data_IF_262641619202
#
_entry.id   IF_262641619202
#
_cell.length_a   1.000
_cell.length_b   1.000
_cell.length_c   1.000
_cell.angle_alpha   90.00
_cell.angle_beta   90.00
_cell.angle_gamma   90.00
#
_symmetry.space_group_name_H-M   'P 1'
#
loop_
_entity.id
_entity.type
_entity.pdbx_description
1 polymer ?
#
# COMPACT_ATOMS: atom_id res chain seq x y z
N UNK A 1 3.98 -8.65 -11.35
CA UNK A 1 4.75 -8.54 -10.19
C UNK A 1 3.33 -9.49 -9.13
N UNK A 2 3.87 -10.40 -8.76
CA UNK A 2 2.60 -11.38 -8.24
C UNK A 2 3.12 -11.32 -6.44
N UNK A 3 1.83 -10.63 -6.12
CA UNK A 3 1.96 -10.75 -4.32
C UNK A 3 0.38 -11.64 -4.12
N UNK A 4 0.80 -12.76 -3.97
CA UNK A 4 -0.31 -14.14 -3.37
C UNK A 4 -1.75 -13.86 -3.27
N UNK A 5 -2.84 -14.38 -3.80
CA UNK A 5 -4.38 -14.24 -3.55
C UNK A 5 -4.72 -14.85 -2.39
N UNK A 6 -5.31 -13.45 -1.64
CA UNK A 6 -6.14 -14.29 -0.44
C UNK A 6 -7.11 -15.89 -0.84
N UNK A 7 -7.37 -16.51 -0.13
CA UNK A 7 -8.20 -17.68 -0.55
C UNK A 7 -9.95 -17.47 0.48
N UNK A 8 -10.48 -16.79 0.05
CA UNK A 8 -11.40 -16.44 0.41
C UNK A 8 -12.18 -17.36 0.70
N UNK A 9 -12.04 -19.27 0.65
CA UNK A 9 -12.78 -19.84 0.61
C UNK A 9 -12.47 -20.83 1.36
N UNK A 10 -11.38 -21.00 2.07
CA UNK A 10 -11.15 -22.54 3.17
C UNK A 10 -10.08 -21.75 4.20
N UNK A 11 -10.67 -22.26 5.47
CA UNK A 11 -10.01 -22.31 6.83
C UNK A 11 -8.62 -22.72 6.82
N UNK A 12 -8.24 -22.65 5.85
CA UNK A 12 -6.23 -23.02 5.82
C UNK A 12 -5.92 -22.08 6.45
N UNK A 13 -5.11 -22.14 7.46
CA UNK A 13 -4.28 -20.61 7.93
C UNK A 13 -4.02 -19.96 6.94
N UNK A 14 -4.19 -18.71 6.90
CA UNK A 14 -3.75 -17.31 5.98
C UNK A 14 -2.47 -18.00 5.23
N UNK A 15 -2.19 -18.41 3.98
CA UNK A 15 -1.20 -19.35 3.91
C UNK A 15 -0.14 -18.32 3.64
N UNK A 16 1.18 -18.06 3.47
CA UNK A 16 2.00 -17.68 4.47
C UNK A 16 2.12 -16.89 3.06
N UNK A 17 1.71 -14.96 3.26
CA UNK A 17 1.66 -14.18 2.52
C UNK A 17 3.37 -13.53 2.15
N UNK A 18 3.43 -13.69 1.00
CA UNK A 18 4.69 -13.39 0.57
C UNK A 18 4.55 -11.64 1.24
N UNK A 19 5.66 -11.18 1.79
CA UNK A 19 5.71 -9.79 2.09
C UNK A 19 6.88 -9.08 2.13
N UNK A 20 6.90 -7.84 1.38
CA UNK A 20 8.13 -6.96 1.29
C UNK A 20 8.24 -5.99 2.51
N UNK A 21 9.51 -6.49 3.10
CA UNK A 21 9.97 -5.38 4.44
C UNK A 21 9.37 -3.77 3.94
N UNK A 22 9.43 -3.86 2.64
CA UNK A 22 9.81 -2.06 2.23
C UNK A 22 9.04 -1.86 0.80
N UNK A 23 7.84 -1.28 0.86
CA UNK A 23 7.36 -0.46 0.17
C UNK A 23 7.87 0.12 -1.29
N UNK A 24 8.85 0.88 -0.80
CA UNK A 24 9.51 1.34 -1.37
C UNK A 24 10.47 0.73 -2.95
N UNK A 25 10.80 -0.58 -2.57
CA UNK A 25 11.10 -1.62 -3.12
C UNK A 25 10.46 -2.53 -4.06
N UNK A 26 9.16 -2.84 -3.24
CA UNK A 26 8.16 -3.03 -4.26
C UNK A 26 7.96 -1.78 -5.38
N UNK A 27 7.89 -0.69 -5.14
CA UNK A 27 8.00 0.18 -5.91
C UNK A 27 8.16 0.14 -7.14
N UNK A 28 10.08 0.56 -6.88
CA UNK A 28 11.00 0.53 -7.68
C UNK A 28 10.61 -0.47 -8.78
N UNK A 29 10.56 -2.15 -8.36
CA UNK A 29 10.25 -3.39 -9.13
C UNK A 29 9.25 -2.98 -9.97
N UNK A 30 8.13 -2.60 -9.54
CA UNK A 30 6.86 -2.35 -10.23
C UNK A 30 7.46 -1.36 -11.81
N UNK A 31 8.14 -0.26 -11.08
CA UNK A 31 8.74 0.75 -12.26
C UNK A 31 9.28 -0.33 -13.55
N UNK A 32 10.26 -0.45 -12.79
CA UNK A 32 11.43 -1.81 -13.45
C UNK A 32 10.22 -2.33 -14.63
N UNK A 33 9.44 -3.06 -14.07
CA UNK A 33 8.50 -4.11 -14.74
C UNK A 33 8.16 -2.99 -15.91
N UNK A 34 7.02 -2.12 -15.36
CA UNK A 34 6.33 -1.26 -16.38
C UNK A 34 7.14 -0.83 -17.49
N UNK A 35 8.28 -0.34 -17.22
CA UNK A 35 9.13 -0.23 -18.45
C UNK A 35 9.38 -1.14 -19.75
N UNK A 36 9.37 -2.44 -19.28
CA UNK A 36 9.95 -3.37 -20.03
C UNK A 36 8.49 -3.86 -20.71
N UNK A 37 6.97 -3.28 -20.33
CA UNK A 37 5.72 -4.11 -20.65
C UNK A 37 5.31 -3.91 -22.21
N UNK A 38 4.52 -4.97 -22.80
CA UNK A 38 4.29 -5.82 -22.35
C UNK A 38 4.96 -7.07 -22.06
N UNK A 39 6.66 -6.96 -21.74
CA UNK A 39 6.90 -8.23 -21.11
C UNK A 39 6.79 -8.95 -20.41
N UNK A 40 6.82 -10.20 -20.34
CA UNK A 40 7.19 -11.22 -18.87
C UNK A 40 8.88 -10.76 -18.26
N UNK A 41 8.56 -9.90 -17.00
CA UNK A 41 9.79 -9.78 -16.28
C UNK A 41 9.75 -10.78 -14.99
N UNK A 42 10.82 -11.23 -14.28
CA UNK A 42 11.33 -11.74 -13.43
C UNK A 42 12.58 -11.19 -12.56
N UNK A 43 12.32 -11.24 -11.11
CA UNK A 43 12.77 -10.83 -10.14
C UNK A 43 13.39 -12.32 -9.28
N UNK A 44 14.76 -12.18 -8.76
CA UNK A 44 15.46 -12.80 -7.83
C UNK A 44 15.24 -12.50 -6.61
N UNK A 45 14.57 -12.80 -5.75
CA UNK A 45 14.09 -12.48 -4.51
C UNK A 45 14.57 -13.47 -3.52
N UNK A 46 15.28 -13.09 -2.04
CA UNK A 46 15.51 -13.18 -1.21
C UNK A 46 14.45 -13.61 -0.46
N UNK A 47 13.68 -14.67 -0.28
CA UNK A 47 12.55 -14.86 0.63
C UNK A 47 13.02 -15.40 2.49
N UNK A 48 12.80 -14.41 3.34
CA UNK A 48 12.95 -14.83 5.01
C UNK A 48 11.79 -15.21 5.71
N UNK A 49 11.86 -17.03 5.26
CA UNK A 49 11.11 -18.04 5.80
C UNK A 49 10.86 -17.87 7.51
N UNK A 50 11.95 -17.16 8.30
CA UNK A 50 11.51 -17.17 9.52
C UNK A 50 11.93 -15.92 10.27
N UNK A 51 11.12 -14.63 9.83
CA UNK A 51 11.02 -13.46 10.23
C UNK A 51 9.77 -13.27 11.30
N UNK A 52 10.57 -12.87 12.26
CA UNK A 52 9.75 -12.71 13.38
C UNK A 52 8.48 -11.53 13.42
N UNK A 53 7.39 -12.03 14.52
CA UNK A 53 5.90 -11.22 14.35
C UNK A 53 6.51 -9.50 14.54
N UNK A 54 7.41 -9.77 14.47
CA UNK A 54 8.12 -8.24 14.83
C UNK A 54 7.95 -7.33 13.28
N UNK A 55 8.27 -8.24 12.29
CA UNK A 55 8.54 -7.54 11.04
C UNK A 55 7.48 -7.60 10.31
N UNK A 56 6.11 -8.25 10.72
CA UNK A 56 4.97 -8.34 9.93
C UNK A 56 4.34 -6.86 10.01
N UNK A 57 4.44 -5.89 11.07
CA UNK A 57 4.01 -4.84 11.85
C UNK A 57 4.24 -3.71 10.94
N UNK A 58 5.41 -4.13 9.80
CA UNK A 58 5.80 -2.46 8.75
C UNK A 58 5.12 -2.83 7.43
N UNK A 59 4.18 -3.95 7.55
CA UNK A 59 3.81 -4.16 6.08
C UNK A 59 2.00 -4.76 6.06
N UNK A 60 1.48 -3.21 5.72
CA UNK A 60 0.02 -3.09 5.25
C UNK A 60 -0.22 -3.03 4.62
N UNK A 61 0.23 -3.93 2.83
CA UNK A 61 -0.27 -4.10 1.83
C UNK A 61 -1.38 -4.86 2.04
N UNK A 62 -3.00 -3.85 2.46
CA UNK A 62 -4.07 -4.50 2.42
C UNK A 62 -4.42 -4.96 0.84
N UNK A 63 -3.37 -4.62 -0.39
CA UNK A 63 -3.98 -4.69 -1.35
C UNK A 63 -2.99 -6.09 -2.35
N UNK A 64 -2.49 -6.79 -1.41
CA UNK A 64 -1.44 -7.60 -1.48
C UNK A 64 -0.64 -7.24 -2.92
N UNK A 65 0.02 -5.72 -2.62
CA UNK A 65 1.12 -5.71 -3.79
C UNK A 65 0.66 -5.21 -4.83
N UNK A 66 -1.08 -4.87 -5.26
CA UNK A 66 -1.24 -4.41 -6.28
C UNK A 66 -0.96 -2.31 -5.88
N UNK A 67 -1.27 -2.13 -5.17
CA UNK A 67 -1.60 -0.62 -5.20
C UNK A 67 0.15 -0.62 -3.57
N UNK A 68 0.73 0.54 -3.78
CA UNK A 68 1.69 0.96 -2.78
C UNK A 68 1.99 2.23 -2.33
N UNK A 69 1.92 2.12 -1.60
CA UNK A 69 1.43 3.39 -0.15
C UNK A 69 3.06 4.18 -0.41
N UNK A 70 3.17 5.66 -1.20
CA UNK A 70 4.42 6.10 -0.99
C UNK A 70 4.27 7.36 -0.19
N UNK A 71 5.39 7.13 1.06
CA UNK A 71 5.19 8.19 2.26
C UNK A 71 6.70 8.20 2.47
N UNK A 72 6.70 8.82 3.29
CA UNK A 72 7.95 8.90 4.26
C UNK A 72 7.72 8.00 5.75
N UNK A 73 6.45 7.58 5.53
CA UNK A 73 5.66 6.38 6.94
C UNK A 73 4.57 6.27 6.56
N UNK A 74 4.24 5.05 7.14
CA UNK A 74 2.27 4.51 6.76
C UNK A 74 1.61 5.86 7.47
N UNK A 75 1.99 6.19 8.34
CA UNK A 75 1.19 7.74 8.57
C UNK A 75 1.29 9.05 7.78
N UNK A 76 1.76 9.07 7.01
CA UNK A 76 2.24 9.96 5.50
C UNK A 76 2.02 9.48 4.30
N UNK A 77 1.08 8.37 3.95
CA UNK A 77 1.38 8.39 2.49
C UNK A 77 0.58 9.31 1.81
N UNK A 78 1.35 10.12 0.91
CA UNK A 78 0.80 11.41 -0.06
C UNK A 78 0.72 10.83 -1.27
N UNK A 79 0.80 9.62 -1.87
CA UNK A 79 0.49 8.90 -2.91
C UNK A 79 0.39 7.83 -3.05
N UNK A 80 -0.52 6.78 -3.56
CA UNK A 80 -0.83 5.37 -3.87
C UNK A 80 -0.59 5.61 -5.42
N UNK A 81 0.07 4.67 -5.40
CA UNK A 81 0.86 4.34 -6.68
C UNK A 81 0.40 2.63 -7.58
N UNK A 82 -0.44 2.60 -8.24
CA UNK A 82 -0.99 1.11 -8.61
C UNK A 82 -0.55 1.16 -10.51
N UNK A 83 0.65 0.01 -10.41
CA UNK A 83 0.96 -0.18 -11.65
C UNK A 83 0.04 0.07 -13.07
N UNK A 84 -0.75 -1.27 -12.39
CA UNK A 84 -2.15 -0.93 -14.03
C UNK A 84 -2.85 0.53 -14.52
N UNK A 85 -2.69 1.21 -13.42
CA UNK A 85 -3.65 2.48 -14.34
C UNK A 85 -2.40 3.40 -14.89
N UNK A 86 -0.91 2.88 -14.46
CA UNK A 86 0.36 3.63 -14.93
C UNK A 86 0.74 2.81 -16.54
N UNK A 87 -0.16 1.44 -17.04
CA UNK A 87 0.17 1.04 -18.18
C UNK A 87 -0.41 1.86 -19.19
N UNK A 88 0.58 2.21 -20.24
CA UNK A 88 0.28 3.15 -21.28
C UNK A 88 -0.88 2.70 -21.95
N UNK A 89 -1.90 3.04 -22.30
CA UNK A 89 -3.09 2.76 -23.45
C UNK A 89 -2.50 3.05 -24.52
N UNK A 90 -1.84 1.98 -25.44
CA UNK A 90 -0.93 2.29 -26.42
C UNK A 90 -2.04 1.62 -28.06
N UNK A 91 -1.77 2.14 -29.45
CA UNK A 91 -2.51 1.53 -30.58
C UNK A 91 -2.75 0.62 -30.50
N UNK A 92 -4.31 0.15 -31.31
CA UNK A 92 -4.88 -0.91 -30.98
C UNK A 92 -4.02 -1.81 -31.24
N UNK A 93 -2.88 -2.33 -32.17
CA UNK A 93 -2.22 -3.67 -32.63
C UNK A 93 -1.09 -3.65 -31.06
N UNK A 94 -0.97 -2.48 -30.24
CA UNK A 94 -0.13 -2.82 -28.96
C UNK A 94 -1.22 -3.39 -27.51
N UNK A 95 -2.57 -2.68 -28.06
CA UNK A 95 -3.63 -3.38 -27.10
C UNK A 95 -3.96 -4.86 -27.18
N UNK A 96 -3.76 -6.08 -28.28
CA UNK A 96 -4.33 -6.86 -28.20
C UNK A 96 -2.91 -7.49 -27.81
N UNK A 97 -1.59 -7.25 -27.36
CA UNK A 97 -0.15 -7.62 -26.55
C UNK A 97 -0.47 -7.41 -25.32
N UNK A 98 -1.17 -6.22 -24.69
CA UNK A 98 -1.42 -5.72 -23.66
C UNK A 98 -2.39 -6.71 -23.07
N UNK A 99 -3.42 -6.84 -23.77
CA UNK A 99 -4.89 -7.73 -23.20
C UNK A 99 -4.13 -9.30 -22.85
N UNK A 100 -3.59 -10.09 -23.57
CA UNK A 100 -2.32 -11.29 -23.77
C UNK A 100 -1.66 -11.08 -22.77
N UNK A 101 -0.74 -9.93 -22.01
CA UNK A 101 -0.09 -9.62 -21.09
C UNK A 101 -1.34 -9.80 -19.38
N UNK A 102 -1.95 -9.01 -19.96
CA UNK A 102 -2.87 -8.86 -18.90
C UNK A 102 -3.51 -10.26 -18.10
N UNK A 103 -4.27 -11.11 -19.62
CA UNK A 103 -4.52 -12.70 -19.12
C UNK A 103 -3.66 -13.57 -18.75
N UNK A 104 -2.09 -13.05 -18.93
CA UNK A 104 -0.81 -13.91 -18.53
C UNK A 104 -1.05 -13.79 -17.26
N UNK A 105 -1.26 -12.30 -17.16
CA UNK A 105 -0.78 -11.77 -15.46
C UNK A 105 -2.07 -12.57 -14.78
N UNK A 106 -3.34 -12.66 -15.18
CA UNK A 106 -4.45 -13.05 -14.55
C UNK A 106 -4.18 -14.76 -14.04
N UNK A 107 -4.11 -15.27 -15.29
CA UNK A 107 -3.34 -17.10 -15.14
C UNK A 107 -2.46 -17.21 -14.12
N UNK A 108 -1.13 -16.03 -14.22
CA UNK A 108 -0.19 -16.24 -13.27
C UNK A 108 -0.82 -16.22 -11.66
N UNK A 109 -1.79 -15.04 -11.22
CA UNK A 109 -2.59 -14.92 -10.24
C UNK A 109 -3.28 -16.15 -10.15
N UNK A 110 -3.27 -17.30 -10.49
CA UNK A 110 -4.68 -17.94 -10.36
C UNK A 110 -4.04 -19.26 -10.00
N UNK A 111 -2.73 -19.41 -10.13
CA UNK A 111 -1.76 -20.72 -9.88
C UNK A 111 -1.61 -20.39 -8.33
N UNK A 112 -1.68 -21.63 -7.98
CA UNK A 112 -1.52 -21.98 -6.09
C UNK A 112 -0.18 -21.42 -5.56
N UNK A 113 1.23 -21.73 -6.69
CA UNK A 113 2.30 -21.14 -5.86
C UNK A 113 3.42 -21.22 -6.76
N UNK A 114 4.34 -20.88 -6.29
CA UNK A 114 5.51 -20.37 -6.82
C UNK A 114 6.01 -21.62 -7.78
N UNK A 115 6.18 -22.68 -7.40
CA UNK A 115 6.78 -23.96 -8.25
C UNK A 115 5.46 -24.28 -9.33
N UNK A 116 4.64 -23.17 -9.24
CA UNK A 116 3.98 -23.91 -10.36
C UNK A 116 4.23 -22.71 -11.95
N UNK A 117 4.85 -21.77 -11.78
CA UNK A 117 5.22 -20.26 -12.65
C UNK A 117 6.21 -21.31 -13.56
N UNK A 118 6.26 -21.82 -14.56
CA UNK A 118 6.71 -22.50 -15.57
C UNK A 118 7.82 -21.71 -15.88
N UNK A 119 7.98 -19.99 -16.14
CA UNK A 119 9.16 -19.35 -16.90
C UNK A 119 10.44 -18.88 -15.70
N UNK A 120 10.02 -19.02 -14.26
CA UNK A 120 10.92 -18.49 -13.40
C UNK A 120 12.12 -19.08 -14.07
N UNK A 121 13.10 -18.67 -14.41
CA UNK A 121 14.72 -19.34 -14.29
C UNK A 121 14.92 -19.75 -12.97
N UNK A 122 15.68 -21.12 -13.17
CA UNK A 122 16.38 -21.93 -12.12
C UNK A 122 16.63 -20.89 -10.83
N UNK A 123 15.88 -21.27 -9.84
CA UNK A 123 16.95 -20.39 -8.95
C UNK A 123 18.49 -20.63 -8.55
N UNK A 124 19.66 -19.61 -9.08
CA UNK A 124 20.96 -19.62 -8.30
C UNK A 124 21.31 -20.83 -7.49
N UNK A 125 21.62 -22.09 -7.49
CA UNK A 125 22.34 -23.10 -6.30
C UNK A 125 22.75 -22.10 -5.63
N UNK A 126 22.89 -22.57 -4.12
CA UNK A 126 23.70 -21.93 -3.43
C UNK A 126 25.80 -22.07 -3.88
N UNK A 127 26.00 -22.64 -4.32
CA UNK A 127 27.05 -23.13 -5.21
C UNK A 127 27.30 -22.01 -6.27
N UNK A 128 26.33 -21.43 -6.63
CA UNK A 128 26.39 -20.62 -7.83
C UNK A 128 26.30 -19.21 -7.40
N UNK A 129 25.56 -18.90 -6.31
CA UNK A 129 25.89 -17.69 -5.51
C UNK A 129 27.20 -17.58 -4.96
N UNK A 130 28.09 -18.58 -4.45
CA UNK A 130 29.22 -18.92 -4.10
C UNK A 130 30.37 -18.00 -4.72
N UNK A 131 30.58 -19.13 -6.60
CA UNK A 131 30.99 -18.64 -7.60
C UNK A 131 30.68 -17.46 -8.14
N UNK A 132 29.75 -16.70 -8.00
CA UNK A 132 29.29 -15.32 -8.06
C UNK A 132 29.96 -14.02 -7.45
N UNK A 133 30.00 -14.84 -5.84
CA UNK A 133 30.72 -13.77 -5.11
C UNK A 133 32.05 -13.57 -4.88
N UNK A 134 33.03 -14.62 -5.19
CA UNK A 134 34.34 -14.41 -5.86
C UNK A 134 35.41 -13.94 -6.78
N UNK A 135 34.17 -13.12 -7.75
CA UNK A 135 34.53 -12.21 -8.59
C UNK A 135 34.56 -10.96 -8.61
N UNK A 136 34.55 -10.76 -7.50
CA UNK A 136 34.35 -8.91 -6.94
C UNK A 136 35.81 -8.62 -5.83
N UNK A 137 36.86 -9.21 -6.78
CA UNK A 137 38.27 -8.68 -5.84
C UNK A 137 38.81 -7.01 -6.62
N UNK A 138 39.01 -6.66 -5.95
CA UNK A 138 39.52 -5.11 -5.72
C UNK A 138 40.78 -5.23 -6.85
N UNK A 139 40.42 -4.92 -8.19
CA UNK A 139 41.46 -3.71 -8.74
C UNK A 139 41.77 -2.45 -8.00
N UNK A 140 42.58 -3.06 -7.18
CA UNK A 140 43.49 -1.86 -6.01
C UNK A 140 44.85 -1.63 -7.00
N UNK A 141 44.51 -0.39 -7.46
CA UNK A 141 45.71 -0.15 -8.44
C UNK A 141 46.38 1.09 -7.74
N UNK A 142 47.47 0.41 -7.49
CA UNK A 142 48.33 1.24 -6.63
C UNK A 142 49.28 1.98 -6.88
N UNK A 143 49.72 3.98 -6.29
CA UNK A 143 50.46 4.23 -6.49
C UNK A 143 50.54 5.38 -7.36
N UNK A 144 50.64 6.53 -6.80
CA UNK A 144 51.23 7.87 -6.24
C UNK A 144 51.66 9.20 -5.89
N UNK A 145 52.40 9.42 -5.26
CA UNK A 145 51.70 11.12 -4.40
C UNK A 145 52.18 12.03 -5.08
N UNK A 146 52.30 13.40 -5.37
CA UNK A 146 52.66 14.38 -5.28
C UNK A 146 51.36 15.16 -5.50
N UNK A 147 51.80 16.56 -4.38
CA UNK A 147 52.15 18.06 -4.50
C UNK A 147 50.94 18.84 -4.48
N UNK A 148 50.43 19.96 -3.32
CA UNK A 148 49.91 20.94 -3.21
C UNK A 148 49.86 22.00 -4.39
N UNK A 149 49.12 22.55 -4.63
CA UNK A 149 48.71 24.23 -4.96
C UNK A 149 47.64 24.55 -5.49
N UNK A 150 46.78 25.95 -5.75
CA UNK A 150 45.59 26.37 -5.39
C UNK A 150 44.70 26.82 -6.70
N UNK A 151 43.60 26.76 -6.29
CA UNK A 151 42.66 27.94 -7.55
C UNK A 151 42.08 27.43 -8.64
N UNK A 152 40.92 27.31 -8.97
CA UNK A 152 39.94 28.37 -9.17
C UNK A 152 39.65 27.85 -10.56
N UNK A 153 38.40 27.71 -11.95
CA UNK A 153 37.13 28.49 -12.04
C UNK A 153 36.52 28.10 -12.59
N UNK A 154 35.04 27.89 -12.18
CA UNK A 154 34.32 27.93 -13.20
C UNK A 154 33.55 26.76 -13.95
N UNK A 155 32.38 26.44 -13.59
CA UNK A 155 31.82 25.30 -14.63
C UNK A 155 30.30 24.92 -14.22
N UNK A 156 29.56 26.15 -14.44
CA UNK A 156 27.93 26.09 -14.85
C UNK A 156 27.07 24.80 -14.81
N UNK A 157 26.61 24.64 -13.13
CA UNK A 157 25.74 23.50 -13.27
C UNK A 157 24.10 24.70 -13.75
N UNK A 158 23.66 23.99 -14.55
CA UNK A 158 22.04 24.98 -14.59
C UNK A 158 21.19 24.15 -13.43
N UNK A 159 20.37 25.12 -13.09
CA UNK A 159 19.29 24.88 -11.84
C UNK A 159 18.02 24.23 -12.47
N UNK A 160 17.86 22.74 -12.51
CA UNK A 160 16.42 22.14 -12.88
C UNK A 160 15.72 22.71 -11.71
N UNK A 161 14.69 23.83 -12.47
CA UNK A 161 13.53 24.18 -11.80
C UNK A 161 12.83 22.96 -10.87
N UNK A 162 12.31 22.96 -9.79
CA UNK A 162 11.48 22.29 -9.28
C UNK A 162 9.78 22.11 -10.01
N UNK A 163 9.49 21.60 -10.70
CA UNK A 163 7.91 22.13 -11.43
C UNK A 163 7.20 21.86 -10.14
N UNK A 164 5.85 23.18 -10.19
CA UNK A 164 5.50 23.80 -9.42
C UNK A 164 4.46 22.01 -9.00
N UNK A 165 4.44 21.33 -8.47
CA UNK A 165 3.21 20.15 -7.75
C UNK A 165 1.83 21.14 -7.44
N UNK A 166 1.02 20.98 -7.88
CA UNK A 166 -0.03 21.58 -7.82
C UNK A 166 -0.63 21.76 -6.27
N UNK A 167 -0.43 23.26 -5.37
CA UNK A 167 -1.54 23.22 -4.12
C UNK A 167 -2.56 22.36 -3.76
N UNK A 168 -2.94 21.54 -4.33
CA UNK A 168 -4.18 20.49 -4.24
C UNK A 168 -4.37 19.31 -3.53
N UNK A 169 -2.93 18.66 -3.51
CA UNK A 169 -2.53 17.10 -2.89
C UNK A 169 -2.05 17.33 -1.68
N UNK A 170 -2.57 18.50 -0.65
CA UNK A 170 -1.65 17.93 0.59
C UNK A 170 -2.86 18.48 1.64
N UNK A 171 -4.17 17.68 1.18
CA UNK A 171 -4.84 17.81 2.47
C UNK A 171 -4.51 16.72 3.70
N UNK A 172 -4.09 17.24 4.99
CA UNK A 172 -3.75 16.51 5.73
C UNK A 172 -4.35 15.62 6.62
N UNK A 173 -4.18 14.37 6.90
CA UNK A 173 -4.43 13.35 7.07
C UNK A 173 -6.02 13.12 7.76
N UNK A 174 -6.16 14.18 8.46
CA UNK A 174 -7.98 14.83 9.42
C UNK A 174 -8.54 15.33 7.91
N UNK A 175 -7.87 15.93 7.04
CA UNK A 175 -8.82 16.92 5.95
C UNK A 175 -9.41 15.10 5.12
N UNK A 176 -8.45 14.07 4.71
CA UNK A 176 -9.05 13.32 4.27
C UNK A 176 -9.55 12.12 5.01
N UNK A 177 -9.59 12.73 6.32
CA UNK A 177 -10.45 11.44 7.12
C UNK A 177 -11.67 11.91 7.29
N UNK A 178 -12.05 13.00 7.80
CA UNK A 178 -13.48 14.31 7.40
C UNK A 178 -13.96 14.03 5.83
N UNK A 179 -13.24 14.19 4.58
CA UNK A 179 -14.08 13.66 3.53
C UNK A 179 -14.76 12.38 3.74
N UNK A 180 -13.55 11.53 4.10
CA UNK A 180 -14.00 9.92 3.72
C UNK A 180 -15.17 10.02 5.40
N UNK A 181 -15.27 10.15 6.60
CA UNK A 181 -15.94 10.03 7.39
C UNK A 181 -17.43 11.03 7.41
N UNK A 182 -17.26 11.82 6.52
CA UNK A 182 -18.69 13.13 6.58
C UNK A 182 -19.91 12.43 5.63
N UNK A 183 -21.05 12.26 5.90
CA UNK A 183 -21.91 12.06 5.37
C UNK A 183 -23.28 11.13 5.62
N UNK A 184 -23.57 10.19 5.11
CA UNK A 184 -24.88 9.64 5.43
C UNK A 184 -24.80 8.06 5.62
N UNK A 185 -24.61 7.52 6.97
CA UNK A 185 -24.21 5.96 6.69
C UNK A 185 -25.09 5.34 7.05
N UNK A 186 -25.39 3.98 6.73
CA UNK A 186 -26.81 3.07 7.37
C UNK A 186 -26.25 2.02 7.17
N UNK A 187 -26.34 1.06 9.22
CA UNK A 187 -26.07 0.38 8.92
C UNK A 187 -26.80 -1.20 8.16
N UNK A 188 -26.32 -2.75 8.67
CA UNK A 188 -27.65 -3.73 8.38
C UNK A 188 -28.78 -3.80 8.81
N UNK A 189 -29.01 -2.79 9.76
CA UNK A 189 -30.52 -2.94 10.96
C UNK A 189 -31.23 -1.80 9.91
N UNK A 190 -30.43 -0.86 8.94
CA UNK A 190 -31.38 0.51 8.74
C UNK A 190 -31.31 1.76 9.50
N UNK A 191 -31.07 1.46 10.59
CA UNK A 191 -30.29 2.55 11.42
C UNK A 191 -29.55 3.68 10.75
N UNK A 192 -30.03 4.85 10.57
CA UNK A 192 -29.27 5.86 9.42
C UNK A 192 -28.41 6.44 10.61
N UNK A 193 -27.05 7.10 10.40
CA UNK A 193 -26.21 7.78 10.80
C UNK A 193 -25.71 8.92 9.81
N UNK A 194 -25.53 10.14 10.47
CA UNK A 194 -25.42 11.33 9.69
C UNK A 194 -24.07 12.10 10.90
N UNK A 195 -23.10 11.81 10.02
CA UNK A 195 -21.57 12.29 10.53
C UNK A 195 -21.40 13.90 9.67
N UNK A 196 -21.02 15.11 10.78
CA UNK A 196 -20.92 15.93 10.26
C UNK A 196 -20.03 16.64 11.11
N UNK A 197 -18.62 17.22 10.21
CA UNK A 197 -17.45 17.80 11.13
C UNK A 197 -17.93 18.59 11.81
N UNK A 198 -16.94 18.68 13.28
CA UNK A 198 -17.12 19.88 14.35
C UNK A 198 -15.88 20.22 14.86
N UNK A 199 -15.88 21.28 15.79
CA UNK A 199 -14.72 22.50 16.20
C UNK A 199 -13.85 21.28 17.10
N UNK A 200 -14.00 20.08 17.04
CA UNK A 200 -13.31 18.88 18.17
C UNK A 200 -13.62 17.38 17.75
N UNK A 201 -13.69 17.58 16.01
CA UNK A 201 -13.71 16.41 15.49
C UNK A 201 -14.83 16.27 14.82
N UNK A 202 -15.45 15.01 15.05
CA UNK A 202 -17.16 14.69 14.37
C UNK A 202 -18.50 14.36 15.10
N UNK A 203 -18.94 15.02 14.80
CA UNK A 203 -20.52 14.46 15.59
C UNK A 203 -21.10 13.71 14.65
N UNK A 204 -21.75 12.34 15.70
CA UNK A 204 -23.14 11.29 14.65
C UNK A 204 -23.99 11.39 15.26
N UNK A 205 -25.14 11.97 14.44
CA UNK A 205 -26.38 11.79 14.69
C UNK A 205 -27.36 10.50 14.09
N UNK A 206 -27.59 9.32 15.39
CA UNK A 206 -28.50 8.39 14.67
C UNK A 206 -29.89 8.61 14.30
N UNK A 207 -30.21 8.05 13.44
CA UNK A 207 -32.16 8.17 13.46
C UNK A 207 -32.17 6.68 12.70
N UNK A 208 -32.85 6.22 13.85
CA UNK A 208 -33.93 5.10 14.11
C UNK A 208 -35.03 4.68 13.05
N UNK A 209 -35.54 3.41 13.20
CA UNK A 209 -36.34 3.01 12.17
C UNK A 209 -37.50 3.84 12.37
N UNK A 210 -37.86 4.18 13.37
CA UNK A 210 -38.66 4.94 14.26
C UNK A 210 -38.48 6.36 13.82
N UNK A 211 -37.66 7.21 12.99
CA UNK A 211 -37.79 8.56 13.12
C UNK A 211 -37.32 9.69 13.88
N UNK A 212 -37.08 8.73 15.27
CA UNK A 212 -36.56 9.48 16.20
C UNK A 212 -35.03 9.80 16.23
N UNK A 213 -34.37 10.61 16.03
CA UNK A 213 -32.99 10.89 16.10
C UNK A 213 -32.78 11.59 17.62
N UNK A 214 -31.84 10.94 17.73
CA UNK A 214 -31.09 10.67 19.13
C UNK A 214 -29.37 11.26 18.50
N UNK A 215 -28.95 12.53 18.77
CA UNK A 215 -27.52 12.79 19.01
C UNK A 215 -26.76 11.66 19.64
N UNK A 216 -25.78 10.81 19.20
CA UNK A 216 -25.40 9.41 19.70
C UNK A 216 -23.95 9.60 20.37
N UNK A 217 -23.26 10.28 19.47
CA UNK A 217 -21.80 10.28 20.38
C UNK A 217 -21.04 10.98 18.94
N UNK A 218 -20.00 11.96 19.87
CA UNK A 218 -18.83 12.26 18.98
C UNK A 218 -17.73 11.31 18.55
N UNK A 219 -17.33 11.32 17.26
CA UNK A 219 -16.00 10.26 17.04
C UNK A 219 -14.81 11.29 17.23
N UNK A 220 -14.09 10.63 17.71
CA UNK A 220 -12.32 11.27 17.58
C UNK A 220 -11.29 10.69 16.96
N UNK A 221 -10.61 10.81 16.31
CA UNK A 221 -9.07 10.73 15.51
C UNK A 221 -9.03 10.47 16.99
N UNK A 222 -7.59 8.87 17.49
CA UNK A 222 -7.01 9.02 18.40
C UNK A 222 -5.42 8.60 17.24
N UNK A 223 -4.51 9.57 17.69
CA UNK A 223 -2.95 9.90 17.56
C UNK A 223 -2.30 8.51 17.53
N UNK A 224 -2.57 8.47 19.05
CA UNK A 224 -1.81 6.78 20.03
C UNK A 224 -1.94 5.65 19.17
N UNK A 225 -3.32 5.34 19.07
CA UNK A 225 -3.63 3.98 18.74
C UNK A 225 -3.93 4.09 16.98
N UNK A 226 -3.72 5.30 16.18
CA UNK A 226 -4.39 5.73 14.75
C UNK A 226 -5.49 4.92 14.49
N UNK A 227 -6.69 5.27 15.03
CA UNK A 227 -7.97 5.10 15.16
C UNK A 227 -8.86 5.72 15.38
N UNK A 228 -9.97 6.07 14.82
CA UNK A 228 -11.12 6.49 15.06
C UNK A 228 -12.28 5.56 15.49
N UNK A 229 -12.24 6.56 16.75
CA UNK A 229 -13.13 6.04 17.97
C UNK A 229 -14.45 6.44 18.16
N UNK A 230 -15.70 5.92 18.65
CA UNK A 230 -17.16 5.89 18.63
C UNK A 230 -17.58 5.29 19.37
N UNK A 231 -18.94 6.04 19.88
CA UNK A 231 -20.14 5.39 20.50
C UNK A 231 -19.87 6.00 22.10
N UNK A 232 -20.97 6.08 23.00
CA UNK A 232 -20.71 6.56 24.24
C UNK A 232 -19.75 6.49 25.20
N UNK A 233 -19.10 5.10 25.04
CA UNK A 233 -18.07 4.61 26.03
C UNK A 233 -16.78 4.52 24.93
N UNK A 234 -16.42 5.03 24.08
CA UNK A 234 -15.56 4.88 23.31
C UNK A 234 -15.01 3.21 23.00
N UNK A 235 -15.65 2.71 22.66
CA UNK A 235 -16.20 0.83 22.81
C UNK A 235 -16.06 0.15 21.59
N UNK A 236 -16.00 1.27 20.50
CA UNK A 236 -15.93 0.60 19.26
C UNK A 236 -14.93 1.54 18.15
N UNK A 237 -14.49 1.05 17.31
CA UNK A 237 -12.92 1.91 16.45
C UNK A 237 -13.13 1.27 15.27
N UNK A 238 -12.83 2.23 14.33
CA UNK A 238 -12.81 2.02 12.92
C UNK A 238 -11.04 2.25 12.26
N UNK A 239 -10.42 1.62 11.39
CA UNK A 239 -9.49 1.86 10.72
C UNK A 239 -9.68 3.39 9.92
N UNK A 240 -8.52 4.65 10.10
CA UNK A 240 -8.23 5.40 9.22
C UNK A 240 -8.20 5.17 7.78
N UNK A 241 -7.80 3.96 7.09
CA UNK A 241 -7.53 3.08 6.22
C UNK A 241 -8.82 2.74 5.43
N UNK A 242 -9.28 2.50 6.03
CA UNK A 242 -10.51 2.00 5.28
C UNK A 242 -12.05 3.33 5.36
N UNK A 243 -11.84 4.04 5.52
CA UNK A 243 -12.65 5.32 5.37
C UNK A 243 -12.38 6.13 4.58
N UNK A 244 -10.75 6.11 4.65
CA UNK A 244 -9.96 7.12 3.06
C UNK A 244 -10.40 6.46 2.13
N UNK A 245 -10.17 5.08 1.84
CA UNK A 245 -10.18 4.16 0.81
C UNK A 245 -11.69 4.26 0.49
N UNK A 246 -12.18 5.44 0.63
CA UNK A 246 -13.51 5.54 0.06
C UNK A 246 -14.65 4.35 -0.68
N UNK A 247 -14.28 3.29 0.05
CA UNK A 247 -14.87 1.96 -0.21
C UNK A 247 -16.59 1.73 -0.18
N UNK A 248 -17.23 2.97 0.26
CA UNK A 248 -18.28 2.85 0.24
C UNK A 248 -19.05 2.70 1.40
N UNK A 249 -18.27 1.97 2.64
CA UNK A 249 -18.66 1.13 3.82
C UNK A 249 -17.14 1.07 4.97
N UNK A 250 -17.85 1.14 6.29
CA UNK A 250 -17.10 1.50 7.04
C UNK A 250 -17.07 0.57 8.48
N UNK A 251 -16.39 -0.69 8.48
CA UNK A 251 -15.89 -1.22 9.89
C UNK A 251 -15.94 -0.87 11.13
N UNK A 252 -16.37 -1.06 11.94
CA UNK A 252 -16.73 -0.71 13.29
C UNK A 252 -16.31 -2.04 14.29
N UNK A 253 -15.17 -2.17 14.81
CA UNK A 253 -14.74 -3.50 15.55
C UNK A 253 -14.61 -2.74 17.18
N UNK A 254 -14.83 -3.56 18.13
CA UNK A 254 -15.01 -3.80 19.83
C UNK A 254 -13.66 -3.55 20.33
N UNK A 255 -13.48 -2.59 21.05
CA UNK A 255 -12.34 -2.87 21.13
C UNK A 255 -11.37 -4.06 22.79
N UNK A 256 -12.78 -4.46 22.78
CA UNK A 256 -12.17 -5.95 23.97
C UNK A 256 -11.25 -7.07 23.03
N UNK A 257 -10.75 -6.57 22.02
CA UNK A 257 -9.29 -7.45 21.41
C UNK A 257 -10.15 -8.23 20.99
N UNK A 258 -11.12 -8.70 20.31
CA UNK A 258 -11.86 -9.17 18.91
C UNK A 258 -11.62 -8.16 17.63
N UNK A 259 -10.94 -8.61 16.68
CA UNK A 259 -11.36 -7.75 15.29
C UNK A 259 -12.29 -7.60 14.74
N UNK A 260 -13.13 -9.08 15.04
CA UNK A 260 -14.61 -9.24 14.62
C UNK A 260 -15.40 -7.97 14.19
N UNK A 261 -16.08 -7.19 13.31
CA UNK A 261 -16.28 -6.20 13.32
C UNK A 261 -17.89 -6.24 13.58
N UNK A 262 -18.00 -5.43 14.74
CA UNK A 262 -19.55 -5.46 15.14
C UNK A 262 -20.97 -4.71 14.92
N UNK A 263 -20.31 -4.21 13.74
CA UNK A 263 -21.18 -2.87 12.85
C UNK A 263 -19.93 -2.37 11.83
N UNK A 264 -21.04 -2.50 10.26
CA UNK A 264 -20.81 -2.28 9.52
C UNK A 264 -21.69 -1.03 8.93
N UNK A 265 -21.19 0.08 8.23
CA UNK A 265 -22.02 1.24 8.06
C UNK A 265 -21.20 0.77 6.37
N UNK A 266 -22.62 1.96 5.76
CA UNK A 266 -22.74 1.81 4.38
C UNK A 266 -23.08 3.12 3.69
N UNK A 267 -22.76 3.30 2.92
CA UNK A 267 -22.60 4.92 2.48
C UNK A 267 -24.28 5.02 1.83
#
# INVERSE_FOLDING_TARGET
>A
IRWHKRDVSRGEPAAHHWVTFDNRRLYCLQRAALAMWPKKVGVVVQALYAATDGYQRKDNSMTAGRLVGIGHSLKLVTEHWNWRDAVPVSAEADKLQADEAFAMVSHDDALGGVAALHDAPATPSMLDLFLMGESSEAKSSDAAPRAKTPSEVVSTAAPSSPSSVSASDALGPMAALSEGLCGRWRDSKGTTYLVEESAEGWVCTRTDKGGKSRKVASLQYDEGSDLVWWGSDWTMCAHPSEIVAQSGWVRWYSSAGNWDPKSTWKW
#
